data_IF_366784085936
#
_entry.id   IF_366784085936
#
_cell.length_a   1.000
_cell.length_b   1.000
_cell.length_c   1.000
_cell.angle_alpha   90.00
_cell.angle_beta   90.00
_cell.angle_gamma   90.00
#
_symmetry.space_group_name_H-M   'P 1'
#
loop_
_entity.id
_entity.type
_entity.pdbx_description
1 polymer ?
#
# COMPACT_ATOMS: atom_id res chain seq x y z
N UNK A 1 -27.96 -1.15 -3.12
CA UNK A 1 -28.32 -2.46 -2.32
C UNK A 1 -28.04 -1.92 -0.48
N UNK A 2 -27.11 -1.23 -0.39
CA UNK A 2 -27.32 -0.79 1.43
C UNK A 2 -27.39 0.51 2.07
N UNK A 3 -27.55 1.34 0.92
CA UNK A 3 -27.66 2.78 1.01
C UNK A 3 -25.81 3.71 0.66
N UNK A 4 -25.61 4.24 0.53
CA UNK A 4 -24.34 5.26 0.76
C UNK A 4 -23.70 5.60 1.30
N UNK A 5 -24.15 6.27 2.18
CA UNK A 5 -23.56 5.92 3.87
C UNK A 5 -23.41 4.80 4.39
N UNK A 6 -23.53 3.68 3.93
CA UNK A 6 -23.72 2.70 4.96
C UNK A 6 -23.09 1.36 4.47
N UNK A 7 -21.68 1.67 3.62
CA UNK A 7 -20.79 0.81 3.17
C UNK A 7 -19.39 1.86 2.91
N UNK A 8 -18.65 1.50 3.11
CA UNK A 8 -17.03 2.29 3.20
C UNK A 8 -16.40 1.43 2.59
N UNK A 9 -15.13 2.06 1.80
CA UNK A 9 -13.70 0.74 1.73
C UNK A 9 -12.72 1.65 3.31
N UNK A 10 -11.75 0.33 3.42
CA UNK A 10 -10.84 1.22 4.34
C UNK A 10 -9.87 1.61 4.32
N UNK A 11 -9.53 2.74 5.07
CA UNK A 11 -7.89 3.38 4.34
C UNK A 11 -6.80 2.39 4.84
N UNK A 12 -6.11 2.90 4.10
CA UNK A 12 -4.44 2.27 4.48
C UNK A 12 -3.61 3.63 3.99
N UNK A 13 -2.46 3.74 5.06
CA UNK A 13 -1.37 4.73 4.64
C UNK A 13 -0.11 4.55 4.54
N UNK A 14 0.21 4.51 3.30
CA UNK A 14 1.79 4.28 3.09
C UNK A 14 2.47 5.11 3.82
N UNK A 15 3.45 4.53 4.68
CA UNK A 15 4.68 5.29 5.29
C UNK A 15 5.93 5.14 4.45
N UNK A 16 6.82 6.09 5.02
CA UNK A 16 7.87 6.41 4.40
C UNK A 16 9.05 5.79 4.39
N UNK A 17 9.18 4.37 3.89
CA UNK A 17 10.08 2.99 3.68
C UNK A 17 11.22 3.81 3.10
N UNK A 18 12.73 3.49 3.93
CA UNK A 18 13.98 3.57 3.86
C UNK A 18 13.94 3.85 2.68
N UNK A 19 14.17 3.31 1.39
CA UNK A 19 14.27 3.69 0.03
C UNK A 19 13.16 4.76 -0.82
N UNK A 20 12.32 4.61 -0.20
CA UNK A 20 10.97 5.92 -0.50
C UNK A 20 11.77 6.88 -0.25
N UNK A 21 11.96 7.26 1.09
CA UNK A 21 12.49 8.40 2.07
C UNK A 21 13.32 9.01 1.31
N UNK A 22 14.43 8.16 1.39
CA UNK A 22 16.36 8.72 0.72
C UNK A 22 15.60 9.41 -0.83
N UNK A 23 15.01 9.02 -1.88
CA UNK A 23 14.40 9.37 -2.90
C UNK A 23 13.69 10.31 -2.50
N UNK A 24 12.72 11.12 -2.01
CA UNK A 24 12.19 11.98 -1.95
C UNK A 24 13.21 13.26 -1.19
N UNK A 25 13.77 13.30 0.00
CA UNK A 25 14.62 13.88 0.79
C UNK A 25 15.62 14.31 -0.93
N UNK A 26 16.29 13.27 -1.31
CA UNK A 26 17.25 13.58 -2.11
C UNK A 26 16.59 14.40 -3.20
N UNK A 27 15.51 14.27 -3.65
CA UNK A 27 14.62 15.55 -4.71
C UNK A 27 14.30 16.31 -4.34
N UNK A 28 14.39 17.08 -3.11
CA UNK A 28 14.19 18.27 -2.00
C UNK A 28 15.47 18.56 -1.73
N UNK A 29 16.43 18.13 -1.62
CA UNK A 29 18.18 18.44 -1.94
C UNK A 29 18.51 18.79 -3.06
N UNK A 30 17.85 19.16 -4.05
CA UNK A 30 18.32 19.46 -6.04
C UNK A 30 19.33 17.91 -6.57
N UNK A 31 18.87 16.67 -5.86
CA UNK A 31 19.92 15.37 -6.50
C UNK A 31 18.85 15.01 -7.98
N UNK A 32 19.63 14.45 -8.67
CA UNK A 32 18.68 14.49 -10.04
C UNK A 32 18.54 12.84 -9.63
N UNK A 33 17.43 12.66 -10.62
CA UNK A 33 16.67 10.74 -10.42
C UNK A 33 18.39 10.15 -10.67
N UNK A 34 19.20 10.26 -10.90
CA UNK A 34 20.20 9.48 -10.80
C UNK A 34 21.43 9.22 -9.48
N UNK A 35 21.37 10.21 -9.06
CA UNK A 35 21.69 10.07 -7.64
C UNK A 35 21.21 9.94 -6.66
N UNK A 36 19.29 10.43 -6.45
CA UNK A 36 18.54 9.63 -6.07
C UNK A 36 18.24 8.30 -5.99
N UNK A 37 18.32 7.38 -7.18
CA UNK A 37 18.33 5.89 -7.32
C UNK A 37 19.75 5.55 -6.79
N UNK A 38 21.49 6.12 -6.82
CA UNK A 38 22.48 6.17 -6.50
C UNK A 38 22.18 5.79 -4.58
N UNK A 39 21.59 6.18 -4.12
CA UNK A 39 20.97 6.19 -2.56
C UNK A 39 19.44 5.34 -2.10
N UNK A 40 19.13 4.88 -2.93
CA UNK A 40 18.27 3.54 -3.24
C UNK A 40 18.48 2.67 -3.40
N UNK A 41 19.86 2.44 -4.11
CA UNK A 41 20.65 1.23 -4.66
C UNK A 41 21.30 0.95 -3.41
N UNK A 42 21.82 2.05 -2.73
CA UNK A 42 22.69 1.47 -0.91
C UNK A 42 21.80 0.66 -0.14
N UNK A 43 20.56 0.66 -0.22
CA UNK A 43 19.60 0.22 0.94
C UNK A 43 19.80 -1.46 0.50
N UNK A 44 19.94 -2.22 1.26
CA UNK A 44 19.78 -3.78 1.42
C UNK A 44 18.42 -4.28 1.11
N UNK A 45 18.10 -5.37 0.34
CA UNK A 45 17.26 -6.06 -0.09
C UNK A 45 16.58 -6.88 0.68
N UNK A 46 15.99 -5.95 2.17
CA UNK A 46 15.69 -6.44 3.30
C UNK A 46 14.06 -5.88 3.71
N UNK A 47 13.21 -7.27 3.96
CA UNK A 47 11.94 -6.89 4.27
C UNK A 47 12.07 -6.18 5.49
N UNK A 48 11.31 -4.77 5.56
CA UNK A 48 10.67 -3.86 6.24
C UNK A 48 12.67 -3.14 7.43
N UNK A 49 13.33 -3.23 6.88
CA UNK A 49 14.70 -2.74 6.91
C UNK A 49 14.67 -1.31 7.00
N UNK A 50 15.68 -0.53 7.95
CA UNK A 50 15.55 0.56 8.49
C UNK A 50 16.52 1.18 8.19
N UNK A 51 17.17 2.72 7.93
CA UNK A 51 17.97 3.77 7.55
C UNK A 51 19.27 3.07 8.63
N UNK A 52 18.84 3.07 9.52
CA UNK A 52 20.31 2.66 10.18
C UNK A 52 20.73 1.81 10.38
N UNK A 53 19.90 0.63 10.00
CA UNK A 53 20.63 -0.77 9.73
C UNK A 53 21.21 -0.99 8.18
N UNK A 54 20.35 -0.09 7.22
CA UNK A 54 20.64 -0.32 6.26
C UNK A 54 22.40 0.92 6.27
N UNK A 55 22.49 1.56 7.29
CA UNK A 55 24.00 1.74 7.29
C UNK A 55 25.00 1.28 8.06
N UNK A 56 24.83 0.60 8.92
CA UNK A 56 25.36 -1.04 9.58
C UNK A 56 25.79 -1.64 8.54
N UNK A 57 24.97 -2.04 7.62
CA UNK A 57 24.98 -3.22 7.16
C UNK A 57 25.94 -2.99 5.27
N UNK A 58 25.38 -2.28 4.59
CA UNK A 58 25.97 -1.34 3.40
C UNK A 58 27.42 -0.15 3.84
N UNK A 59 28.38 -1.22 3.12
CA UNK A 59 29.63 -0.36 3.04
C UNK A 59 29.35 1.02 1.95
N UNK A 60 28.42 0.47 1.26
CA UNK A 60 28.23 1.90 -0.10
C UNK A 60 26.95 2.99 0.42
N UNK A 61 26.00 2.43 1.67
CA UNK A 61 25.35 3.64 2.07
C UNK A 61 26.80 4.75 2.98
N UNK A 62 27.66 3.88 3.56
CA UNK A 62 28.29 4.72 4.76
C UNK A 62 29.55 5.60 3.41
N UNK A 63 29.53 5.20 2.75
CA UNK A 63 30.49 5.93 2.00
C UNK A 63 29.65 7.31 1.34
N UNK A 64 28.14 6.85 0.64
CA UNK A 64 27.67 7.74 0.23
C UNK A 64 27.39 8.95 1.79
N UNK A 65 27.03 8.57 2.30
CA UNK A 65 27.05 9.69 3.80
C UNK A 65 28.32 10.06 4.14
N UNK A 66 29.53 9.73 4.19
CA UNK A 66 30.63 10.45 4.75
C UNK A 66 31.13 10.97 3.60
N UNK A 67 30.74 11.06 2.51
CA UNK A 67 30.91 11.59 0.77
C UNK A 67 31.16 13.65 1.36
N UNK A 68 29.93 13.96 1.99
CA UNK A 68 29.82 15.65 1.78
C UNK A 68 29.59 15.36 3.36
N UNK A 69 29.61 16.86 3.72
CA UNK A 69 28.56 17.48 5.05
C UNK A 69 27.02 17.33 4.42
N UNK A 70 26.92 17.84 3.09
CA UNK A 70 25.68 17.55 2.50
C UNK A 70 25.12 16.43 2.40
N UNK A 71 25.36 15.61 2.14
CA UNK A 71 25.18 14.02 1.98
C UNK A 71 25.19 13.35 3.58
N UNK A 72 25.59 13.88 4.80
CA UNK A 72 25.33 13.65 6.05
C UNK A 72 24.06 14.38 6.42
N UNK A 73 23.95 15.61 5.81
CA UNK A 73 22.73 16.37 6.17
C UNK A 73 21.60 15.55 5.51
N UNK A 74 21.12 15.18 4.12
CA UNK A 74 20.59 14.14 3.62
C UNK A 74 20.15 12.96 4.31
N UNK A 75 21.19 12.48 4.87
CA UNK A 75 20.60 11.12 5.34
C UNK A 75 20.26 11.32 6.76
N UNK A 76 20.50 11.83 7.60
CA UNK A 76 19.97 12.10 9.02
C UNK A 76 18.73 13.16 8.84
N UNK A 77 18.35 13.97 7.52
CA UNK A 77 16.95 14.28 7.48
C UNK A 77 16.41 13.09 7.00
N UNK A 78 16.57 11.82 6.14
CA UNK A 78 15.89 10.68 5.86
C UNK A 78 15.55 9.72 7.15
N UNK A 79 16.31 9.89 7.87
CA UNK A 79 16.17 9.12 9.06
C UNK A 79 15.40 9.71 9.97
N UNK A 80 14.92 10.81 9.93
CA UNK A 80 13.78 11.70 11.11
C UNK A 80 12.37 11.35 9.85
N UNK A 81 12.58 11.30 9.03
CA UNK A 81 11.56 11.12 8.38
C UNK A 81 10.76 10.13 8.13
N UNK A 82 11.82 8.86 8.24
CA UNK A 82 11.17 7.20 8.05
C UNK A 82 10.85 6.96 9.36
N UNK A 83 9.54 6.17 8.65
CA UNK A 83 8.09 5.90 8.89
C UNK A 83 6.96 6.58 8.98
N UNK A 84 7.19 8.11 8.77
CA UNK A 84 6.32 8.95 8.82
C UNK A 84 5.07 8.71 7.97
N UNK A 85 3.78 8.93 8.13
CA UNK A 85 3.11 8.75 6.82
C UNK A 85 3.03 9.73 5.94
N UNK A 86 2.89 9.19 4.68
CA UNK A 86 3.36 9.67 3.34
C UNK A 86 2.05 10.14 2.34
N UNK A 87 1.06 8.85 2.17
CA UNK A 87 -0.07 8.96 1.75
C UNK A 87 -1.21 7.87 1.94
N UNK A 88 -2.64 9.19 1.88
CA UNK A 88 -3.60 7.79 1.94
C UNK A 88 -3.81 6.54 0.41
N UNK A 89 -3.96 5.47 0.93
CA UNK A 89 -4.29 4.60 0.05
C UNK A 89 -5.54 3.97 0.48
N UNK A 90 -6.16 2.89 -0.40
CA UNK A 90 -7.46 2.21 0.17
C UNK A 90 -6.83 0.64 0.13
N UNK A 91 -7.78 -0.32 1.34
CA UNK A 91 -7.39 -1.22 1.43
C UNK A 91 -7.89 -2.22 0.35
N UNK A 92 -6.85 -3.08 -0.21
CA UNK A 92 -7.32 -3.26 -1.80
C UNK A 92 -8.89 -4.10 -1.58
N UNK A 93 -8.91 -4.85 -0.26
CA UNK A 93 -10.13 -5.71 -0.22
C UNK A 93 -10.87 -5.01 0.83
N UNK A 94 -10.77 -3.89 1.34
CA UNK A 94 -11.48 -4.14 2.77
C UNK A 94 -12.57 -3.40 2.91
N UNK A 95 -13.54 -3.84 3.30
CA UNK A 95 -14.95 -2.61 3.24
C UNK A 95 -15.55 -2.89 4.85
N UNK A 96 -16.02 -1.71 4.70
CA UNK A 96 -16.97 -2.20 6.07
C UNK A 96 -18.59 -1.93 5.43
N UNK A 97 -19.29 -2.45 6.24
CA UNK A 97 -20.50 -2.09 6.15
C UNK A 97 -21.98 -2.02 7.91
N UNK A 98 -22.34 -0.85 7.42
CA UNK A 98 -22.97 -0.67 9.08
C UNK A 98 -24.79 -0.36 8.12
N UNK A 99 -25.73 -1.15 9.36
CA UNK A 99 -26.58 -0.87 9.96
C UNK A 99 -27.33 0.87 9.73
N UNK A 100 -26.19 1.73 10.67
CA UNK A 100 -26.48 3.18 11.06
C UNK A 100 -26.18 3.50 9.86
N UNK A 101 -25.87 5.28 9.74
CA UNK A 101 -25.13 5.61 8.43
C UNK A 101 -23.47 5.81 9.26
N UNK A 102 -23.02 5.59 8.06
CA UNK A 102 -21.59 5.44 8.73
C UNK A 102 -20.87 6.44 9.64
N UNK A 103 -21.21 7.79 8.83
CA UNK A 103 -21.34 9.35 9.40
C UNK A 103 -21.37 9.26 10.73
N UNK A 104 -22.53 8.74 11.53
CA UNK A 104 -22.48 8.98 13.20
C UNK A 104 -21.36 8.33 14.18
N UNK A 105 -20.80 7.10 12.98
CA UNK A 105 -19.40 6.42 13.80
C UNK A 105 -18.42 6.47 13.28
N UNK A 106 -18.18 6.62 11.85
CA UNK A 106 -16.35 6.78 11.40
C UNK A 106 -16.44 8.18 11.16
N UNK A 107 -15.39 9.12 10.35
CA UNK A 107 -15.25 9.73 9.64
C UNK A 107 -15.00 9.19 8.61
N UNK A 108 -15.42 9.51 7.24
CA UNK A 108 -15.34 9.43 5.87
C UNK A 108 -14.97 10.35 5.09
N UNK A 109 -14.17 10.11 4.02
CA UNK A 109 -13.67 11.08 2.97
C UNK A 109 -14.18 10.23 1.07
N UNK A 110 -14.07 11.14 0.75
CA UNK A 110 -14.39 10.81 -0.89
C UNK A 110 -13.23 9.50 -1.14
N UNK A 111 -13.90 8.43 -1.42
CA UNK A 111 -12.79 7.40 -2.06
C UNK A 111 -12.50 7.52 -3.96
N UNK A 112 -12.35 6.04 -4.37
CA UNK A 112 -12.58 5.82 -5.63
C UNK A 112 -14.37 5.72 -6.15
N UNK A 113 -14.18 6.22 -7.29
CA UNK A 113 -15.22 5.56 -7.71
C UNK A 113 -16.77 5.72 -6.95
N UNK A 114 -16.33 6.77 -6.55
CA UNK A 114 -17.85 7.29 -5.91
C UNK A 114 -17.87 6.48 -4.56
N UNK A 115 -17.48 5.64 -4.18
CA UNK A 115 -17.33 5.06 -2.80
C UNK A 115 -16.62 5.79 -1.84
N UNK A 116 -17.13 5.91 -0.55
CA UNK A 116 -16.37 6.41 0.37
C UNK A 116 -15.37 5.53 1.21
N UNK A 117 -14.60 6.30 1.35
CA UNK A 117 -13.38 5.98 2.44
C UNK A 117 -13.04 6.00 3.61
N UNK A 118 -13.22 5.17 4.56
CA UNK A 118 -12.94 5.40 6.26
C UNK A 118 -11.83 6.30 6.30
N UNK A 119 -11.68 7.53 7.43
CA UNK A 119 -10.33 8.07 7.60
C UNK A 119 -9.28 7.39 8.50
N UNK A 120 -9.93 5.82 9.20
CA UNK A 120 -9.51 4.80 10.32
C UNK A 120 -9.09 4.02 9.25
N UNK A 121 -7.78 3.38 10.05
CA UNK A 121 -7.01 2.20 9.47
C UNK A 121 -8.42 0.37 9.70
N UNK A 122 -7.57 -0.11 9.23
CA UNK A 122 -8.21 -1.61 9.30
C UNK A 122 -8.35 -1.70 10.87
N UNK A 123 -7.58 -1.86 11.75
CA UNK A 123 -7.31 -1.89 12.91
C UNK A 123 -8.08 -1.33 14.39
N UNK A 124 -8.60 0.59 12.96
CA UNK A 124 -8.87 1.22 14.01
C UNK A 124 -10.20 1.03 14.10
N UNK A 125 -10.88 0.47 12.74
CA UNK A 125 -12.35 0.36 12.52
C UNK A 125 -12.29 -0.82 13.04
N UNK A 126 -11.64 -2.11 13.28
CA UNK A 126 -12.06 -3.20 14.06
C UNK A 126 -12.44 -3.33 15.83
N UNK A 127 -11.60 -1.96 16.12
CA UNK A 127 -11.60 -1.87 17.57
C UNK A 127 -12.80 -1.18 17.74
N UNK A 128 -13.57 -0.27 16.71
CA UNK A 128 -14.79 0.56 16.99
C UNK A 128 -15.95 -0.63 17.13
N UNK A 129 -15.48 -1.95 16.30
CA UNK A 129 -16.64 -2.87 16.29
C UNK A 129 -17.17 -3.07 15.42
N UNK A 130 -17.46 -2.10 13.85
CA UNK A 130 -17.78 -2.06 12.69
C UNK A 130 -17.64 -3.70 12.38
N UNK A 131 -18.68 -4.52 11.64
CA UNK A 131 -18.31 -5.21 10.39
C UNK A 131 -17.44 -4.92 9.57
N UNK A 132 -16.62 -5.85 9.51
CA UNK A 132 -15.45 -5.27 7.73
C UNK A 132 -15.52 -7.03 7.16
N UNK A 133 -15.52 -6.72 5.96
CA UNK A 133 -15.90 -7.80 4.88
C UNK A 133 -14.35 -7.52 4.16
N UNK A 134 -13.59 -8.89 3.41
CA UNK A 134 -12.81 -8.48 2.55
C UNK A 134 -13.03 -9.41 1.11
N UNK A 135 -13.28 -8.43 0.43
CA UNK A 135 -13.22 -8.61 -1.30
C UNK A 135 -12.15 -8.75 -1.82
N UNK A 136 -11.23 -9.78 -2.28
CA UNK A 136 -10.05 -10.19 -2.48
C UNK A 136 -10.42 -10.47 -4.25
N UNK A 137 -9.63 -9.84 -5.18
CA UNK A 137 -9.55 -8.96 -6.49
C UNK A 137 -8.46 -10.71 -7.14
N UNK A 138 -8.56 -11.55 -7.08
CA UNK A 138 -7.94 -12.96 -7.26
C UNK A 138 -8.10 -13.32 -8.39
N UNK A 139 -6.74 -13.06 -9.30
CA UNK A 139 -6.33 -13.26 -10.33
C UNK A 139 -6.79 -14.85 -11.75
N UNK A 140 -6.45 -15.53 -10.35
CA UNK A 140 -6.82 -16.95 -10.65
C UNK A 140 -8.16 -17.20 -10.83
N UNK A 141 -9.19 -16.68 -10.04
CA UNK A 141 -10.63 -17.04 -10.14
C UNK A 141 -10.93 -16.09 -11.52
N UNK A 142 -10.03 -14.77 -12.57
CA UNK A 142 -10.56 -14.42 -13.37
C UNK A 142 -9.99 -15.24 -14.55
N UNK A 143 -8.45 -15.64 -14.46
CA UNK A 143 -8.39 -17.01 -15.52
C UNK A 143 -9.36 -17.75 -15.50
N UNK A 144 -9.63 -19.20 -14.62
CA UNK A 144 -10.58 -19.51 -14.91
C UNK A 144 -11.83 -19.19 -15.32
N UNK A 145 -12.51 -18.20 -14.82
CA UNK A 145 -13.55 -17.96 -16.04
C UNK A 145 -13.38 -17.88 -16.84
N UNK A 146 -12.14 -16.98 -17.67
CA UNK A 146 -11.85 -16.87 -19.17
C UNK A 146 -11.74 -18.16 -19.41
N UNK A 147 -11.02 -19.20 -19.01
CA UNK A 147 -10.72 -20.83 -19.49
C UNK A 147 -12.19 -21.10 -20.09
N UNK A 148 -13.39 -21.19 -18.66
CA UNK A 148 -14.34 -21.95 -18.87
C UNK A 148 -15.36 -21.01 -20.09
N UNK A 149 -15.02 -19.70 -20.07
CA UNK A 149 -15.54 -18.92 -21.46
C UNK A 149 -15.45 -19.52 -22.48
N UNK A 150 -13.90 -19.61 -22.60
CA UNK A 150 -13.22 -19.85 -24.01
C UNK A 150 -13.01 -22.21 -24.51
N UNK A 151 -13.44 -22.29 -22.89
CA UNK A 151 -14.03 -23.88 -23.67
C UNK A 151 -15.28 -24.03 -24.10
N UNK A 152 -16.46 -23.30 -23.42
CA UNK A 152 -17.76 -23.10 -23.80
C UNK A 152 -17.96 -22.52 -25.24
N UNK A 153 -17.38 -22.06 -25.48
CA UNK A 153 -16.82 -21.10 -27.21
C UNK A 153 -16.80 -22.04 -28.12
N UNK A 154 -15.37 -22.96 -27.94
CA UNK A 154 -14.98 -24.22 -28.79
C UNK A 154 -15.57 -25.37 -28.78
N UNK A 155 -16.40 -25.82 -27.85
CA UNK A 155 -16.79 -26.70 -27.59
C UNK A 155 -18.26 -27.04 -27.16
N UNK A 156 -18.71 -25.91 -27.08
CA UNK A 156 -20.06 -25.49 -27.14
C UNK A 156 -20.83 -26.66 -25.80
N UNK A 157 -19.37 -26.92 -24.37
CA UNK A 157 -19.70 -27.65 -23.45
C UNK A 157 -19.79 -26.39 -22.22
N UNK A 158 -20.50 -26.90 -21.05
CA UNK A 158 -20.12 -26.27 -20.02
C UNK A 158 -19.63 -27.40 -18.74
N UNK A 159 -18.42 -27.23 -18.37
CA UNK A 159 -18.22 -27.93 -17.25
C UNK A 159 -18.37 -27.05 -15.90
N UNK A 160 -18.67 -27.58 -14.76
CA UNK A 160 -18.60 -27.43 -13.83
C UNK A 160 -17.19 -27.71 -12.95
N UNK A 161 -16.85 -26.73 -11.89
CA UNK A 161 -15.59 -26.52 -11.52
C UNK A 161 -15.59 -27.69 -10.70
N UNK A 162 -16.88 -27.57 -9.40
CA UNK A 162 -16.86 -28.42 -8.35
C UNK A 162 -17.68 -29.71 -8.74
N UNK A 163 -17.52 -30.25 -9.60
CA UNK A 163 -17.99 -31.61 -10.51
C UNK A 163 -16.51 -32.52 -11.25
N UNK A 164 -15.82 -31.22 -11.02
CA UNK A 164 -14.45 -32.06 -11.63
C UNK A 164 -13.99 -33.18 -10.61
N UNK A 165 -13.77 -34.21 -11.21
CA UNK A 165 -13.05 -35.67 -10.13
C UNK A 165 -11.79 -35.07 -9.16
#
# INVERSE_FOLDING_TARGET
KYGHYHMAQIATFGTMAAKMVLRDVARVFGLSQSEANRWSAAVPNKLKITLEEAYQESKRMQELVNFSPNNQLLYKTAVQLEGLPRHVSTHAAGVVISDENLLNLVPLQPGSNEILLTQFTMNDVEKIGLLKMDFLGLRNLSIIDDTLTAFKRVYNRTIRLNQIP
#
